data_IF_074565955607
#
_entry.id   IF_074565955607
#
_cell.length_a   1.000
_cell.length_b   1.000
_cell.length_c   1.000
_cell.angle_alpha   90.00
_cell.angle_beta   90.00
_cell.angle_gamma   90.00
#
_symmetry.space_group_name_H-M   'P 1'
#
loop_
_entity.id
_entity.type
_entity.pdbx_description
1 polymer ?
#
# COMPACT_ATOMS: atom_id res chain seq x y z
N UNK A 1 10.94 -0.52 18.61
CA UNK A 1 9.92 -0.73 17.65
C UNK A 1 9.96 0.65 17.19
N UNK A 2 10.37 0.97 15.83
CA UNK A 2 10.10 2.35 15.13
C UNK A 2 8.94 3.00 14.46
N UNK A 3 8.58 3.72 15.04
CA UNK A 3 6.98 4.35 14.47
C UNK A 3 7.45 3.86 12.57
N UNK A 4 8.26 3.90 12.01
CA UNK A 4 8.08 3.10 10.85
C UNK A 4 7.61 2.11 10.66
N UNK A 5 8.21 0.90 11.52
CA UNK A 5 8.51 -0.23 11.17
C UNK A 5 6.45 -0.57 11.84
N UNK A 6 6.09 -0.10 12.98
CA UNK A 6 4.30 0.15 13.14
C UNK A 6 3.85 0.24 11.53
N UNK A 7 4.35 1.59 11.17
CA UNK A 7 3.40 1.61 10.11
C UNK A 7 3.62 0.33 9.23
N UNK A 8 4.66 0.12 8.95
CA UNK A 8 4.64 -1.23 7.85
C UNK A 8 4.26 -2.48 8.14
N UNK A 9 4.25 -2.39 9.46
CA UNK A 9 3.67 -4.10 10.08
C UNK A 9 1.41 -3.91 9.93
N UNK A 10 1.57 -2.52 9.96
CA UNK A 10 -0.31 -2.37 9.89
C UNK A 10 -0.33 -2.13 8.39
N UNK A 11 0.44 -1.84 7.45
CA UNK A 11 0.08 -1.81 6.27
C UNK A 11 0.29 -3.29 5.43
N UNK A 12 0.99 -4.48 6.25
CA UNK A 12 1.15 -5.77 5.70
C UNK A 12 -0.23 -6.33 6.26
N UNK A 13 -0.86 -6.22 7.61
CA UNK A 13 -1.76 -6.47 7.89
C UNK A 13 -3.06 -6.48 7.33
N UNK A 14 -2.97 -5.00 6.98
CA UNK A 14 -4.04 -5.10 5.75
C UNK A 14 -4.44 -5.11 4.62
N UNK A 15 -3.18 -5.01 4.04
CA UNK A 15 -2.76 -5.59 2.58
C UNK A 15 -3.44 -7.44 3.17
N UNK A 16 -2.85 -7.90 3.94
CA UNK A 16 -3.13 -9.60 3.97
C UNK A 16 -4.46 -9.64 4.45
N UNK A 17 -5.67 -8.82 4.97
CA UNK A 17 -6.74 -8.84 4.92
C UNK A 17 -7.81 -9.19 3.79
N UNK A 18 -7.02 -8.56 2.52
CA UNK A 18 -7.79 -8.25 1.15
C UNK A 18 -7.11 -9.49 0.31
N UNK A 19 -5.59 -10.00 0.51
CA UNK A 19 -5.54 -10.97 -0.26
C UNK A 19 -6.01 -12.69 0.63
N UNK A 20 -6.17 -12.78 1.85
CA UNK A 20 -7.44 -13.69 2.43
C UNK A 20 -8.80 -13.79 1.93
N UNK A 21 -9.25 -12.39 1.05
CA UNK A 21 -10.31 -12.30 0.55
C UNK A 21 -10.53 -12.83 -0.48
N UNK A 22 -8.95 -12.92 -1.33
CA UNK A 22 -9.10 -13.65 -2.62
C UNK A 22 -8.73 -15.06 -2.65
N UNK A 23 -8.43 -15.58 -1.13
CA UNK A 23 -8.09 -17.10 -1.00
C UNK A 23 -9.49 -17.51 -0.65
N UNK A 24 -9.97 -17.13 -0.17
CA UNK A 24 -11.74 -17.38 0.46
C UNK A 24 -12.27 -17.40 -0.99
N UNK A 25 -12.48 -16.62 -1.89
CA UNK A 25 -13.03 -16.88 -3.28
C UNK A 25 -12.88 -17.86 -3.73
N UNK A 26 -11.06 -18.42 -4.02
CA UNK A 26 -10.61 -19.34 -4.68
C UNK A 26 -11.10 -20.59 -4.00
N UNK A 27 -11.34 -21.04 -2.28
CA UNK A 27 -11.37 -22.08 -1.27
C UNK A 27 -13.29 -22.57 -2.10
N UNK A 28 -14.26 -21.10 -2.54
CA UNK A 28 -15.51 -21.68 -2.15
C UNK A 28 -16.23 -22.72 -3.42
N UNK A 29 -14.86 -21.78 -4.46
CA UNK A 29 -15.18 -22.31 -5.78
C UNK A 29 -14.74 -23.75 -5.83
N UNK A 30 -13.25 -24.16 -4.52
CA UNK A 30 -12.98 -25.42 -4.90
C UNK A 30 -14.04 -26.15 -4.26
N UNK A 31 -14.81 -25.72 -3.00
CA UNK A 31 -15.63 -26.26 -2.02
C UNK A 31 -17.44 -26.96 -2.57
N UNK A 32 -17.24 -25.69 -4.22
CA UNK A 32 -18.48 -25.95 -4.33
C UNK A 32 -18.53 -26.94 -6.07
N UNK A 33 -17.38 -27.19 -6.02
CA UNK A 33 -17.10 -28.41 -7.31
C UNK A 33 -16.21 -29.51 -7.14
N UNK A 34 -16.65 -30.29 -7.22
CA UNK A 34 -16.22 -31.67 -6.75
C UNK A 34 -15.11 -32.04 -7.75
N UNK A 35 -14.75 -31.74 -8.82
CA UNK A 35 -13.85 -31.81 -9.98
C UNK A 35 -12.64 -31.01 -9.36
N UNK A 36 -12.42 -30.29 -9.09
CA UNK A 36 -11.63 -28.92 -8.03
C UNK A 36 -11.15 -29.29 -6.35
N UNK A 37 -12.30 -29.62 -5.97
CA UNK A 37 -12.14 -30.20 -4.32
C UNK A 37 -10.86 -30.41 -3.54
N UNK A 38 -10.12 -31.35 -4.05
CA UNK A 38 -8.75 -31.65 -3.49
C UNK A 38 -7.72 -30.50 -3.78
N UNK A 39 -8.04 -28.93 -4.15
CA UNK A 39 -7.92 -27.99 -3.63
C UNK A 39 -8.07 -27.03 -2.67
N UNK A 40 -9.16 -27.58 -1.83
CA UNK A 40 -9.71 -27.17 -0.76
C UNK A 40 -8.35 -27.02 0.57
N UNK A 41 -8.09 -28.68 0.84
CA UNK A 41 -7.31 -28.52 1.99
C UNK A 41 -5.45 -27.85 1.97
N UNK A 42 -5.23 -27.11 0.72
CA UNK A 42 -4.44 -26.05 0.34
C UNK A 42 -4.62 -24.38 0.80
N UNK A 43 -5.67 -24.37 -0.08
CA UNK A 43 -6.38 -23.37 0.05
C UNK A 43 -6.75 -22.69 1.29
N UNK A 44 -7.15 -23.49 2.78
CA UNK A 44 -7.70 -23.40 3.74
C UNK A 44 -6.63 -23.37 4.69
N UNK A 45 -5.58 -24.30 4.27
CA UNK A 45 -4.01 -24.19 4.70
C UNK A 45 -3.00 -22.53 4.72
N UNK A 46 -3.21 -22.52 3.58
CA UNK A 46 -2.89 -21.12 2.83
C UNK A 46 -3.67 -19.64 4.03
N UNK A 47 -4.91 -20.25 4.12
CA UNK A 47 -5.73 -18.73 4.91
C UNK A 47 -5.39 -19.11 6.51
N UNK A 48 -5.60 -20.10 6.87
CA UNK A 48 -4.38 -20.22 8.21
C UNK A 48 -3.17 -19.62 8.37
N UNK A 49 -2.25 -19.62 7.18
CA UNK A 49 -0.91 -18.98 7.25
C UNK A 49 -0.85 -17.23 6.97
N UNK A 50 -2.23 -16.75 6.46
CA UNK A 50 -2.45 -15.26 6.32
C UNK A 50 -3.45 -15.02 7.65
N UNK A 51 -3.81 -15.80 8.24
CA UNK A 51 -4.18 -15.55 9.30
C UNK A 51 -3.16 -15.22 10.90
N UNK A 52 -1.88 -16.61 10.41
CA UNK A 52 -1.12 -15.99 11.72
C UNK A 52 -0.20 -15.14 11.04
N UNK A 53 0.15 -14.55 9.57
CA UNK A 53 0.91 -13.60 9.49
C UNK A 53 0.14 -12.00 9.94
N UNK A 54 -1.06 -12.47 9.52
CA UNK A 54 -1.89 -10.85 9.93
C UNK A 54 -1.92 -10.54 11.57
N UNK A 55 -1.49 -11.63 12.18
CA UNK A 55 -1.73 -11.84 13.78
C UNK A 55 -0.24 -11.30 14.74
N UNK A 56 0.56 -11.19 13.68
CA UNK A 56 1.83 -11.06 14.37
C UNK A 56 1.96 -9.81 14.81
N UNK A 57 2.05 -10.02 16.01
CA UNK A 57 2.16 -8.27 16.97
C UNK A 57 3.69 -7.53 16.69
N UNK A 58 4.57 -8.19 16.41
CA UNK A 58 5.41 -7.24 16.14
C UNK A 58 6.44 -7.92 14.55
N UNK A 59 7.52 -7.22 14.11
CA UNK A 59 8.52 -7.95 13.36
C UNK A 59 9.27 -8.89 13.57
N UNK A 60 9.63 -9.14 14.83
CA UNK A 60 10.75 -10.36 15.35
C UNK A 60 9.06 -11.67 15.43
N UNK A 61 8.25 -11.28 15.74
CA UNK A 61 6.92 -12.27 15.63
C UNK A 61 7.06 -13.09 14.54
N UNK A 62 6.64 -11.90 13.27
CA UNK A 62 6.20 -12.15 11.54
C UNK A 62 7.22 -12.68 11.25
N UNK A 63 8.85 -12.55 11.63
CA UNK A 63 10.19 -12.79 11.16
C UNK A 63 9.65 -14.56 11.48
N UNK A 64 9.27 -15.46 12.51
CA UNK A 64 9.55 -16.25 13.03
C UNK A 64 8.16 -16.89 11.76
N UNK A 65 7.45 -16.80 11.08
CA UNK A 65 6.37 -17.42 10.66
C UNK A 65 6.99 -17.54 9.16
N UNK A 66 7.42 -18.76 8.87
CA UNK A 66 7.79 -19.36 7.28
C UNK A 66 6.85 -19.06 6.70
N UNK A 67 6.94 -18.76 4.99
CA UNK A 67 5.45 -18.27 4.72
C UNK A 67 5.53 -19.80 3.76
N UNK A 68 5.41 -20.81 4.15
CA UNK A 68 5.27 -22.12 3.25
C UNK A 68 3.66 -22.21 2.70
N UNK A 69 3.21 -21.69 1.66
CA UNK A 69 1.92 -22.04 0.69
C UNK A 69 2.24 -23.47 0.09
N UNK A 70 3.42 -24.28 0.52
CA UNK A 70 2.85 -25.19 0.03
C UNK A 70 2.62 -25.58 -1.36
N UNK A 71 2.13 -26.43 -2.14
CA UNK A 71 1.61 -26.84 -3.37
C UNK A 71 0.02 -27.20 -3.63
N UNK A 72 -0.30 -27.16 -4.90
CA UNK A 72 -1.76 -27.65 -5.28
C UNK A 72 -1.26 -29.31 -5.45
N UNK A 73 -2.35 -30.13 -5.10
CA UNK A 73 -1.87 -31.53 -6.25
C UNK A 73 -2.09 -31.88 -7.47
N UNK A 74 -1.65 -32.52 -8.22
CA UNK A 74 -1.98 -32.40 -9.44
C UNK A 74 -3.30 -33.52 -9.49
N UNK A 75 -4.20 -32.55 -10.28
CA UNK A 75 -5.41 -33.16 -10.91
C UNK A 75 -5.05 -33.50 -12.62
N UNK A 76 -5.15 -34.91 -12.75
CA UNK A 76 -5.32 -35.05 -14.15
C UNK A 76 -6.72 -35.08 -14.46
N UNK A 77 -7.10 -34.99 -15.84
CA UNK A 77 -8.17 -34.80 -16.87
C UNK A 77 -9.23 -34.08 -15.72
N UNK A 78 -9.16 -32.52 -15.44
CA UNK A 78 -10.42 -32.18 -14.56
C UNK A 78 -11.32 -32.08 -15.37
N UNK A 79 -12.83 -32.35 -14.56
CA UNK A 79 -13.79 -31.80 -15.75
C UNK A 79 -14.15 -30.83 -15.82
N UNK A 80 -13.74 -29.57 -14.70
CA UNK A 80 -14.17 -28.58 -15.20
C UNK A 80 -12.91 -27.69 -15.09
N UNK A 81 -11.83 -27.58 -16.16
CA UNK A 81 -10.42 -26.40 -16.59
C UNK A 81 -11.00 -25.52 -16.29
N UNK A 82 -11.68 -24.77 -16.47
CA UNK A 82 -12.03 -23.34 -16.32
C UNK A 82 -11.82 -23.17 -14.77
N UNK A 83 -13.01 -23.70 -13.87
CA UNK A 83 -12.61 -23.37 -12.93
C UNK A 83 -11.44 -23.93 -12.38
N UNK A 84 -10.64 -24.56 -12.43
CA UNK A 84 -9.37 -24.99 -12.34
C UNK A 84 -8.54 -23.99 -12.57
N UNK A 85 -8.23 -23.81 -13.17
CA UNK A 85 -7.27 -22.35 -14.03
C UNK A 85 -7.91 -21.12 -13.05
N UNK A 86 -8.81 -20.94 -12.92
CA UNK A 86 -9.19 -19.78 -12.47
C UNK A 86 -8.34 -19.95 -10.90
N UNK A 87 -9.18 -20.79 -10.42
CA UNK A 87 -8.87 -20.86 -8.60
C UNK A 87 -7.09 -20.92 -8.54
N UNK A 88 -6.24 -21.66 -9.65
CA UNK A 88 -4.76 -21.40 -9.51
C UNK A 88 -4.58 -20.34 -9.94
N UNK A 89 -5.09 -18.97 -10.77
CA UNK A 89 -4.66 -17.94 -10.98
C UNK A 89 -5.00 -16.76 -9.49
N UNK A 90 -6.03 -17.21 -8.84
CA UNK A 90 -6.26 -16.18 -8.06
C UNK A 90 -5.34 -16.66 -6.95
N UNK A 91 -4.78 -17.72 -6.53
CA UNK A 91 -4.04 -18.46 -5.42
C UNK A 91 -2.50 -18.15 -5.72
N UNK A 92 -1.91 -18.25 -7.56
CA UNK A 92 -0.34 -18.05 -7.32
C UNK A 92 -0.16 -16.28 -7.27
N UNK A 93 -1.60 -15.47 -7.93
CA UNK A 93 -1.63 -13.93 -7.92
C UNK A 93 -1.46 -13.18 -6.52
N UNK A 94 -2.53 -14.14 -5.72
CA UNK A 94 -2.09 -14.02 -4.34
C UNK A 94 -1.22 -14.00 -3.37
N UNK A 95 -0.52 -15.44 -3.17
CA UNK A 95 1.01 -15.67 -3.12
C UNK A 95 1.75 -14.90 -3.37
N UNK A 96 1.79 -14.75 -5.13
CA UNK A 96 3.32 -13.32 -5.63
C UNK A 96 2.59 -12.00 -4.87
N UNK A 97 1.97 -11.39 -4.48
CA UNK A 97 1.18 -10.20 -3.90
C UNK A 97 1.73 -10.46 -2.40
N UNK A 98 1.61 -11.21 -1.72
CA UNK A 98 1.98 -11.84 -0.41
C UNK A 98 3.30 -11.58 -0.17
N UNK A 99 3.82 -12.52 -0.53
CA UNK A 99 5.80 -12.68 -0.82
C UNK A 99 6.31 -11.20 -0.90
N UNK A 100 5.66 -10.46 -2.12
CA UNK A 100 6.42 -8.83 -2.19
C UNK A 100 6.03 -8.51 -0.62
N UNK A 101 4.83 -7.93 -0.37
CA UNK A 101 4.47 -7.53 1.07
C UNK A 101 5.34 -8.17 2.23
N UNK A 102 5.78 -9.41 2.20
CA UNK A 102 6.85 -10.03 3.28
C UNK A 102 8.59 -9.29 2.58
N UNK A 103 8.73 -9.20 1.95
CA UNK A 103 9.90 -8.81 1.08
C UNK A 103 10.90 -7.71 2.11
N UNK A 104 10.43 -6.60 2.85
CA UNK A 104 10.70 -5.36 3.92
C UNK A 104 10.60 -6.84 5.40
N UNK A 105 10.40 -7.04 5.41
CA UNK A 105 10.61 -8.31 6.84
C UNK A 105 11.20 -8.94 6.57
N UNK A 106 12.15 -9.83 5.38
CA UNK A 106 13.25 -10.93 5.25
C UNK A 106 14.15 -10.64 6.10
N UNK A 107 14.85 -9.41 6.70
CA UNK A 107 15.96 -9.42 7.37
C UNK A 107 15.35 -9.14 9.37
N UNK A 108 16.16 -9.22 9.60
CA UNK A 108 15.84 -9.04 11.49
C UNK A 108 15.83 -7.33 11.53
N UNK A 109 14.77 -7.10 12.51
CA UNK A 109 14.97 -5.29 12.60
C UNK A 109 16.31 -4.79 12.64
N UNK A 110 16.99 -5.74 13.46
CA UNK A 110 18.38 -5.22 14.39
C UNK A 110 19.41 -5.09 12.58
N UNK A 111 19.26 -5.87 11.86
CA UNK A 111 20.02 -6.21 10.56
C UNK A 111 19.56 -4.69 9.59
N UNK A 112 17.99 -4.54 9.25
CA UNK A 112 17.52 -3.28 8.92
C UNK A 112 17.37 -2.24 9.78
N UNK A 113 17.65 -2.44 10.74
CA UNK A 113 17.97 -0.51 11.22
C UNK A 113 19.65 -0.78 10.98
N UNK A 114 20.66 -1.64 10.76
CA UNK A 114 21.94 -1.13 10.28
C UNK A 114 22.14 -1.33 8.89
N UNK A 115 21.51 -1.11 8.32
CA UNK A 115 21.59 -0.99 6.70
C UNK A 115 21.01 0.04 6.31
N UNK A 116 19.76 0.80 7.07
CA UNK A 116 19.30 2.20 6.82
C UNK A 116 20.37 3.20 7.74
N UNK A 117 21.20 3.05 9.18
CA UNK A 117 22.10 3.33 9.43
C UNK A 117 23.68 3.95 8.41
N UNK A 118 23.81 3.25 8.02
CA UNK A 118 24.87 2.76 6.59
C UNK A 118 24.05 3.82 5.67
N UNK A 119 23.11 3.85 4.95
CA UNK A 119 22.58 4.74 4.21
C UNK A 119 22.10 6.90 4.59
N UNK A 120 22.35 6.37 5.97
CA UNK A 120 21.56 7.55 7.02
C UNK A 120 22.22 9.35 6.60
N UNK A 121 23.53 8.95 6.43
CA UNK A 121 24.56 10.14 5.56
C UNK A 121 23.79 10.63 4.62
N UNK A 122 24.19 9.68 3.52
CA UNK A 122 23.61 10.25 2.50
C UNK A 122 22.51 11.00 1.85
N UNK A 123 21.39 10.06 2.79
CA UNK A 123 20.37 10.43 2.43
C UNK A 123 19.97 11.76 3.44
N UNK A 124 20.49 12.34 5.19
CA UNK A 124 20.73 13.36 5.46
C UNK A 124 20.97 14.80 4.63
N UNK A 125 22.34 14.36 4.12
CA UNK A 125 23.21 15.29 3.10
C UNK A 125 21.94 15.54 1.83
N UNK A 126 21.51 14.44 1.12
CA UNK A 126 20.44 14.80 -0.07
C UNK A 126 19.02 15.35 0.44
N UNK A 127 18.26 15.56 1.42
CA UNK A 127 17.83 16.19 2.44
C UNK A 127 18.07 17.58 2.81
N UNK A 128 19.08 18.01 3.37
CA UNK A 128 19.73 19.41 3.68
C UNK A 128 19.77 19.98 2.23
N UNK A 129 20.27 19.27 1.26
CA UNK A 129 20.57 19.83 -0.38
C UNK A 129 19.29 20.34 -1.00
N UNK A 130 18.19 19.58 -0.60
CA UNK A 130 16.63 19.75 -1.29
C UNK A 130 16.38 20.48 -0.64
N UNK A 131 16.60 21.13 0.74
CA UNK A 131 15.85 21.87 1.89
C UNK A 131 16.44 23.09 1.34
N UNK A 132 18.12 23.04 1.14
CA UNK A 132 18.78 24.62 1.00
C UNK A 132 18.62 24.82 -0.71
N UNK A 133 18.35 23.94 -1.93
CA UNK A 133 17.60 24.41 -2.74
C UNK A 133 16.17 25.23 -3.48
N UNK A 134 15.13 24.07 -2.48
CA UNK A 134 13.86 24.42 -2.08
C UNK A 134 13.89 26.56 -1.39
N UNK A 135 14.48 26.36 -0.57
CA UNK A 135 14.88 27.69 0.22
C UNK A 135 15.60 29.09 -0.70
N UNK A 136 16.03 28.42 -1.24
CA UNK A 136 16.96 29.71 -2.43
C UNK A 136 16.37 29.84 -3.67
N UNK A 137 15.58 28.64 -4.27
CA UNK A 137 14.37 28.74 -5.35
C UNK A 137 13.22 29.88 -5.05
N UNK A 138 12.98 29.08 -3.55
CA UNK A 138 11.77 30.18 -3.42
C UNK A 138 11.77 31.70 -3.00
N UNK A 139 12.91 32.03 -2.46
CA UNK A 139 13.97 33.16 -2.71
C UNK A 139 13.92 34.16 -3.76
N UNK A 140 14.71 33.27 -4.88
CA UNK A 140 14.80 34.03 -5.76
C UNK A 140 13.47 33.99 -6.76
N UNK A 141 12.21 33.53 -7.09
CA UNK A 141 10.81 33.80 -7.21
C UNK A 141 10.26 34.88 -6.46
N UNK A 142 10.49 34.66 -5.35
CA UNK A 142 9.95 36.34 -4.57
C UNK A 142 10.68 37.34 -4.85
N UNK A 143 12.01 37.10 -5.27
CA UNK A 143 13.17 38.61 -5.73
C UNK A 143 12.57 38.97 -7.16
N UNK A 144 12.55 37.89 -7.97
CA UNK A 144 11.59 38.38 -9.20
C UNK A 144 10.18 38.61 -9.62
N UNK A 145 9.09 38.35 -8.12
CA UNK A 145 7.90 38.47 -8.46
C UNK A 145 7.55 37.58 -9.57
N UNK A 146 8.21 36.10 -9.58
CA UNK A 146 7.09 34.89 -10.19
C UNK A 146 6.67 33.90 -9.30
N UNK A 147 5.85 33.39 -9.99
CA UNK A 147 4.96 32.56 -9.44
C UNK A 147 5.00 31.05 -10.46
N UNK A 148 5.32 29.79 -9.70
CA UNK A 148 4.72 28.78 -10.41
C UNK A 148 3.00 28.13 -10.32
N UNK A 149 2.73 27.46 -11.22
CA UNK A 149 1.30 26.76 -10.87
C UNK A 149 1.77 26.10 -9.72
N UNK A 150 2.10 24.98 -9.49
CA UNK A 150 2.23 24.60 -7.47
C UNK A 150 2.81 25.94 -6.29
N UNK A 151 3.00 27.13 -6.94
CA UNK A 151 2.72 27.91 -5.88
C UNK A 151 1.47 28.70 -5.82
N UNK A 152 0.61 28.49 -6.96
CA UNK A 152 -0.52 29.11 -7.12
C UNK A 152 -1.79 28.06 -6.41
N UNK A 153 -1.29 26.54 -6.53
CA UNK A 153 -2.41 25.60 -6.07
C UNK A 153 -2.00 25.94 -4.58
N UNK A 154 -0.71 25.97 -4.07
CA UNK A 154 -0.12 25.94 -2.65
C UNK A 154 -0.95 27.23 -2.11
N UNK A 155 -0.78 28.18 -1.95
CA UNK A 155 -1.55 29.55 -1.98
C UNK A 155 -3.13 29.46 -1.93
N UNK A 156 -3.76 29.04 -2.53
CA UNK A 156 -4.92 28.79 -2.57
C UNK A 156 -5.26 27.78 -1.86
N UNK A 157 -4.67 26.65 -1.48
CA UNK A 157 -4.87 26.03 -0.63
C UNK A 157 -4.83 26.61 1.46
N UNK A 158 -3.65 27.32 1.74
CA UNK A 158 -3.47 28.24 2.52
C UNK A 158 -4.49 29.37 2.86
N UNK A 159 -5.21 29.68 1.70
CA UNK A 159 -6.35 30.76 1.58
C UNK A 159 -7.41 29.90 2.23
N UNK A 160 -7.92 28.90 1.35
CA UNK A 160 -9.10 28.09 1.64
C UNK A 160 -9.52 27.60 2.91
N UNK A 161 -8.00 26.93 3.45
CA UNK A 161 -7.74 25.93 4.14
C UNK A 161 -7.05 26.13 5.68
N UNK A 162 -7.47 25.69 6.80
CA UNK A 162 -6.66 26.28 8.14
C UNK A 162 -5.76 25.15 8.45
N UNK A 163 -4.49 25.38 9.19
CA UNK A 163 -3.56 24.49 9.69
C UNK A 163 -4.62 22.80 10.02
N UNK A 164 -5.28 22.37 10.33
CA UNK A 164 -6.15 21.37 10.56
C UNK A 164 -6.68 20.48 9.55
N UNK A 165 -7.06 21.36 8.26
CA UNK A 165 -7.40 21.10 7.11
C UNK A 165 -8.96 21.45 7.07
N UNK A 166 -9.62 22.44 7.54
CA UNK A 166 -10.86 22.36 7.83
C UNK A 166 -11.05 24.01 6.61
N UNK A 167 -12.27 24.17 5.67
CA UNK A 167 -12.24 25.15 5.25
C UNK A 167 -12.67 26.55 5.97
N UNK A 168 -11.96 27.46 5.87
CA UNK A 168 -11.78 29.21 5.87
C UNK A 168 -13.45 29.49 5.62
N UNK A 169 -13.14 30.80 6.05
CA UNK A 169 -15.11 31.62 5.74
C UNK A 169 -14.41 32.18 4.22
N UNK A 170 -13.33 32.10 3.96
CA UNK A 170 -12.98 32.60 2.44
C UNK A 170 -13.30 31.51 1.27
N UNK A 171 -12.84 30.07 1.83
CA UNK A 171 -13.77 28.62 1.09
C UNK A 171 -15.25 28.47 1.17
N UNK A 172 -15.63 29.12 1.95
CA UNK A 172 -17.08 29.06 2.13
C UNK A 172 -17.74 29.93 1.50
N UNK A 173 -17.08 31.51 1.59
CA UNK A 173 -17.34 32.24 0.72
C UNK A 173 -17.67 32.03 -0.54
N UNK A 174 -16.79 31.45 -0.96
CA UNK A 174 -16.09 30.80 -2.81
C UNK A 174 -17.07 29.88 -2.94
N UNK A 175 -17.57 28.96 -1.96
CA UNK A 175 -18.25 27.99 -2.31
C UNK A 175 -19.59 28.09 -2.21
N UNK A 176 -19.87 29.02 -1.84
CA UNK A 176 -21.79 30.00 -1.72
C UNK A 176 -21.51 30.43 -3.17
N UNK A 177 -21.30 30.28 -4.12
CA UNK A 177 -20.93 30.91 -5.16
C UNK A 177 -21.24 30.05 -6.17
N UNK A 178 -21.37 28.92 -6.00
CA UNK A 178 -21.70 27.64 -7.14
C UNK A 178 -22.50 26.65 -6.49
N UNK A 179 -23.19 26.20 -7.28
CA UNK A 179 -24.26 25.55 -7.35
C UNK A 179 -23.98 23.99 -7.18
N UNK A 180 -22.95 23.87 -8.56
CA UNK A 180 -22.72 22.48 -8.80
C UNK A 180 -21.08 22.70 -9.15
N UNK A 181 -20.63 21.65 -9.10
CA UNK A 181 -18.60 21.71 -9.52
C UNK A 181 -18.67 20.61 -10.69
N UNK A 182 -18.23 20.64 -11.44
CA UNK A 182 -18.46 19.60 -12.57
C UNK A 182 -16.74 19.30 -12.86
N UNK A 183 -15.85 18.27 -12.93
CA UNK A 183 -14.32 18.14 -13.05
C UNK A 183 -14.57 17.15 -14.14
N UNK A 184 -13.39 17.30 -15.51
CA UNK A 184 -12.83 16.89 -16.39
C UNK A 184 -12.04 16.63 -16.42
N UNK A 185 -11.14 15.37 -16.83
CA UNK A 185 -10.03 14.93 -17.23
C UNK A 185 -9.71 14.81 -15.08
N UNK A 186 -10.57 14.12 -14.25
CA UNK A 186 -10.42 13.94 -13.32
C UNK A 186 -9.37 12.92 -12.58
N UNK A 187 -8.61 11.99 -13.92
CA UNK A 187 -7.34 11.60 -14.08
C UNK A 187 -6.61 11.98 -13.65
N UNK A 188 -6.26 13.54 -14.19
CA UNK A 188 -4.90 14.43 -14.55
C UNK A 188 -4.76 15.70 -13.49
N UNK A 189 -6.37 15.22 -12.01
CA UNK A 189 -5.89 15.49 -11.08
C UNK A 189 -5.02 15.36 -9.95
N UNK A 190 -4.36 16.20 -9.11
CA UNK A 190 -3.28 15.48 -8.17
C UNK A 190 -4.37 15.87 -6.58
N UNK A 191 -2.92 15.45 -5.56
CA UNK A 191 -3.90 15.46 -4.64
C UNK A 191 -4.08 16.89 -3.89
N UNK A 192 -2.97 17.62 -4.16
CA UNK A 192 -3.14 19.53 -4.10
C UNK A 192 -4.59 20.05 -4.60
N UNK A 193 -5.02 19.80 -5.46
CA UNK A 193 -6.44 20.13 -6.14
C UNK A 193 -7.42 19.50 -5.83
#
# INVERSE_FOLDING_TARGET
QTIWGEWLLRELQRGLQSDAAMLRRALALAEENEAVSAYAPVLQANLLLLGALASAGSWEALARIPPDFGRFPAIRKCADPETQERIKRLRTDTVARVRRRLEPFSLQPDETLRELSGSAEALRGLLALTRAFSARFAAEKSRRHLLDYNDLEHFALRLLTDRSGVPTAAAREVAGRYAEILVDEYQDTNRVQ
#
